data_IF_815681237259
#
_entry.id   IF_815681237259
#
_cell.length_a   1.000
_cell.length_b   1.000
_cell.length_c   1.000
_cell.angle_alpha   90.00
_cell.angle_beta   90.00
_cell.angle_gamma   90.00
#
_symmetry.space_group_name_H-M   'P 1'
#
loop_
_entity.id
_entity.type
_entity.pdbx_description
1 polymer ?
#
# COMPACT_ATOMS: atom_id res chain seq x y z
N UNK A 1 29.61 8.34 48.72
CA UNK A 1 28.90 7.05 48.65
C UNK A 1 29.35 6.40 47.57
N UNK A 2 29.88 5.27 47.41
CA UNK A 2 30.07 4.26 47.12
C UNK A 2 29.60 3.09 47.03
N UNK A 3 29.31 2.52 45.94
CA UNK A 3 28.69 1.44 46.12
C UNK A 3 29.34 0.14 45.27
N UNK A 4 29.81 -0.58 45.96
CA UNK A 4 30.41 -1.56 45.27
C UNK A 4 29.75 -2.80 44.29
N UNK A 5 29.32 -3.04 43.17
CA UNK A 5 29.45 -4.45 42.80
C UNK A 5 29.94 -5.54 42.61
N UNK A 6 29.24 -6.89 43.11
CA UNK A 6 29.92 -7.73 43.88
C UNK A 6 29.12 -8.82 41.99
N UNK A 7 29.82 -9.41 41.79
CA UNK A 7 29.57 -10.44 40.61
C UNK A 7 29.95 -11.91 41.41
N UNK A 8 28.71 -13.28 40.88
CA UNK A 8 29.46 -14.04 41.22
C UNK A 8 30.00 -15.21 40.25
N UNK A 9 31.29 -15.46 40.38
CA UNK A 9 31.65 -16.40 39.41
C UNK A 9 30.72 -17.55 39.50
N UNK A 10 30.17 -18.56 38.96
CA UNK A 10 30.23 -19.68 38.50
C UNK A 10 31.13 -20.87 37.53
N UNK A 11 31.94 -21.87 38.09
CA UNK A 11 32.71 -22.71 37.38
C UNK A 11 31.71 -23.72 36.48
N UNK A 12 32.41 -24.60 35.59
CA UNK A 12 31.81 -24.97 34.35
C UNK A 12 32.37 -26.73 35.41
N UNK A 13 31.10 -27.58 35.24
CA UNK A 13 31.01 -29.12 35.39
C UNK A 13 31.24 -29.95 34.35
N UNK A 14 32.32 -31.03 34.09
CA UNK A 14 32.97 -31.63 33.44
C UNK A 14 32.34 -33.10 33.41
N UNK A 15 31.34 -33.89 32.58
CA UNK A 15 30.97 -34.83 32.92
C UNK A 15 31.23 -35.80 31.46
N UNK A 16 32.24 -36.29 32.04
CA UNK A 16 32.70 -37.58 31.06
C UNK A 16 31.49 -38.40 30.65
N UNK A 17 31.25 -39.18 29.47
CA UNK A 17 30.56 -40.74 29.32
C UNK A 17 31.70 -41.08 28.52
N UNK A 18 31.85 -42.49 28.79
CA UNK A 18 32.49 -43.19 28.26
C UNK A 18 31.30 -44.14 27.16
N UNK A 19 32.11 -44.45 25.45
CA UNK A 19 31.61 -45.07 24.50
C UNK A 19 31.40 -46.39 25.16
N UNK A 20 30.68 -46.74 24.10
CA UNK A 20 30.12 -48.32 24.27
C UNK A 20 30.07 -48.38 22.58
N UNK A 21 30.52 -49.44 22.09
CA UNK A 21 30.81 -49.80 20.93
C UNK A 21 29.91 -51.35 21.15
N UNK A 22 28.89 -51.21 20.34
CA UNK A 22 27.68 -52.27 20.48
C UNK A 22 27.92 -52.99 18.43
N UNK A 23 28.33 -53.52 18.18
CA UNK A 23 28.20 -54.22 16.76
C UNK A 23 27.11 -54.98 16.64
N UNK A 24 26.77 -54.46 15.77
CA UNK A 24 24.67 -55.15 15.25
C UNK A 24 25.29 -56.00 13.07
N UNK A 25 24.52 -57.17 13.55
CA UNK A 25 24.88 -57.44 12.22
C UNK A 25 24.03 -57.17 10.56
N UNK A 26 24.90 -57.40 9.54
CA UNK A 26 24.34 -56.93 8.56
C UNK A 26 23.42 -57.96 7.77
N UNK A 27 21.83 -57.20 7.92
CA UNK A 27 20.87 -58.07 7.05
C UNK A 27 20.67 -57.80 5.77
N UNK A 28 21.22 -58.32 4.69
CA UNK A 28 20.99 -57.74 3.22
C UNK A 28 19.40 -57.91 3.14
N UNK A 29 18.45 -56.96 3.12
CA UNK A 29 17.63 -56.71 2.57
C UNK A 29 17.32 -56.31 1.06
N UNK A 30 17.03 -57.28 0.44
CA UNK A 30 16.60 -56.90 -1.15
C UNK A 30 15.82 -55.96 -1.67
N UNK A 31 16.14 -54.77 -2.74
CA UNK A 31 15.69 -54.01 -2.92
C UNK A 31 14.58 -54.43 -3.64
N UNK A 32 13.59 -54.30 -3.33
CA UNK A 32 12.41 -53.90 -4.47
C UNK A 32 12.07 -52.81 -4.62
N UNK A 33 12.29 -52.70 -5.72
CA UNK A 33 11.86 -51.09 -6.78
C UNK A 33 10.44 -51.22 -6.86
N UNK A 34 10.05 -50.11 -6.22
CA UNK A 34 8.51 -49.35 -6.18
C UNK A 34 8.39 -48.80 -7.66
N UNK A 35 7.84 -48.76 -8.75
CA UNK A 35 7.57 -47.83 -9.45
C UNK A 35 6.59 -46.59 -9.55
N UNK A 36 6.25 -46.34 -7.70
CA UNK A 36 5.64 -45.17 -7.98
C UNK A 36 5.98 -43.92 -8.38
N UNK A 37 5.38 -43.37 -9.76
CA UNK A 37 6.15 -42.30 -10.47
C UNK A 37 6.57 -41.24 -9.75
N UNK A 38 7.03 -40.46 -9.16
CA UNK A 38 7.58 -39.41 -8.88
C UNK A 38 6.73 -38.36 -10.08
N UNK A 39 5.28 -37.85 -9.70
CA UNK A 39 4.81 -36.76 -10.63
C UNK A 39 5.42 -35.78 -9.86
N UNK A 40 6.62 -35.17 -10.75
CA UNK A 40 7.27 -33.82 -10.34
C UNK A 40 5.95 -33.01 -10.75
N UNK A 41 5.72 -32.24 -9.17
CA UNK A 41 4.88 -30.93 -9.26
C UNK A 41 5.58 -29.92 -9.60
N UNK A 42 5.24 -29.37 -10.53
CA UNK A 42 5.80 -28.56 -11.46
C UNK A 42 5.62 -27.37 -10.46
N UNK A 43 6.25 -26.78 -9.73
CA UNK A 43 6.21 -25.74 -8.91
C UNK A 43 4.95 -24.83 -9.57
N UNK A 44 4.40 -24.50 -8.40
CA UNK A 44 2.56 -23.81 -8.59
C UNK A 44 3.59 -22.51 -8.38
N UNK A 45 3.30 -22.06 -9.73
CA UNK A 45 4.07 -20.32 -9.99
C UNK A 45 3.13 -20.04 -8.97
N UNK A 46 3.27 -19.72 -7.53
CA UNK A 46 2.71 -19.25 -6.66
C UNK A 46 2.72 -17.33 -6.88
N UNK A 47 1.64 -17.35 -7.71
CA UNK A 47 1.46 -15.46 -7.91
C UNK A 47 2.23 -14.86 -6.77
N UNK A 48 2.81 -14.03 -6.94
CA UNK A 48 3.38 -13.06 -6.16
C UNK A 48 2.33 -11.95 -5.74
N UNK A 49 1.94 -12.32 -4.83
CA UNK A 49 0.85 -10.94 -3.84
C UNK A 49 1.45 -9.49 -4.51
N UNK A 50 0.32 -8.71 -5.16
CA UNK A 50 0.67 -7.19 -5.23
C UNK A 50 0.70 -6.20 -4.25
N UNK A 51 1.87 -5.99 -3.79
CA UNK A 51 1.94 -4.94 -2.55
C UNK A 51 1.68 -3.33 -3.49
N UNK A 52 0.61 -2.84 -2.56
CA UNK A 52 0.25 -1.89 -2.76
C UNK A 52 0.37 -0.82 -1.06
N UNK A 53 0.50 0.48 -1.98
CA UNK A 53 0.84 1.39 -0.77
C UNK A 53 -0.69 2.13 -0.98
N UNK A 54 -0.73 2.47 -0.29
CA UNK A 54 -2.40 3.70 -0.24
C UNK A 54 -1.66 5.01 0.44
N UNK A 55 -0.89 5.87 -0.21
CA UNK A 55 -0.55 7.19 -0.23
C UNK A 55 -1.14 8.17 0.01
N UNK A 56 -1.41 8.81 1.07
CA UNK A 56 -2.44 9.98 1.50
C UNK A 56 -2.28 10.59 2.77
N UNK A 57 -3.27 11.73 2.62
CA UNK A 57 -3.87 12.64 4.30
C UNK A 57 -5.05 11.39 4.90
N UNK A 58 -6.34 11.95 5.97
CA UNK A 58 -6.97 11.80 6.31
C UNK A 58 -7.77 10.84 5.71
N UNK A 59 -7.84 11.09 4.49
CA UNK A 59 -8.69 10.38 3.61
C UNK A 59 -8.30 9.11 3.53
N UNK A 60 -6.74 8.57 3.44
CA UNK A 60 -6.78 7.75 3.28
C UNK A 60 -6.15 6.73 4.20
N UNK A 61 -6.10 7.93 5.31
CA UNK A 61 -5.65 6.97 7.00
C UNK A 61 -6.76 6.59 7.43
N UNK A 62 -7.67 7.09 7.14
CA UNK A 62 -9.11 6.40 7.95
C UNK A 62 -9.79 6.74 8.71
N UNK A 63 -9.21 8.83 9.09
CA UNK A 63 -9.42 9.56 9.99
C UNK A 63 -10.69 9.42 11.26
N UNK A 64 -10.85 8.95 12.17
CA UNK A 64 -11.59 8.74 13.30
C UNK A 64 -12.09 7.13 13.33
N UNK A 65 -11.87 6.93 11.60
CA UNK A 65 -12.70 5.27 12.15
C UNK A 65 -11.89 4.06 12.11
N UNK A 66 -12.08 3.09 12.86
CA UNK A 66 -11.40 1.75 13.07
C UNK A 66 -10.35 1.50 11.99
N UNK A 67 -8.93 1.01 12.79
CA UNK A 67 -8.40 0.35 10.98
C UNK A 67 -8.92 0.04 10.21
N UNK A 68 -9.28 -0.95 10.76
CA UNK A 68 -10.36 -2.26 9.40
C UNK A 68 -10.99 -1.16 8.72
N UNK A 69 -11.98 -0.11 9.20
CA UNK A 69 -12.78 0.42 7.77
C UNK A 69 -11.91 1.48 7.48
N UNK A 70 -10.78 1.97 7.35
CA UNK A 70 -10.08 2.55 6.64
C UNK A 70 -10.10 2.50 4.87
N UNK A 71 -10.04 2.90 3.90
CA UNK A 71 -10.23 2.82 2.84
C UNK A 71 -9.24 1.89 2.15
N UNK A 72 -7.69 1.73 2.53
CA UNK A 72 -6.77 0.67 2.13
C UNK A 72 -7.39 -0.52 2.62
N UNK A 73 -7.72 -0.60 3.50
CA UNK A 73 -8.33 -2.04 4.08
C UNK A 73 -9.48 -2.96 3.60
N UNK A 74 -10.48 -1.20 3.31
CA UNK A 74 -11.47 -2.17 2.73
C UNK A 74 -11.15 -2.13 1.30
N UNK A 75 -10.61 -1.61 0.41
CA UNK A 75 -10.25 -1.87 -0.90
C UNK A 75 -9.68 -3.21 -0.75
N UNK A 76 -8.47 -3.65 -0.04
CA UNK A 76 -7.63 -4.74 -0.06
C UNK A 76 -8.59 -5.96 0.43
N UNK A 77 -9.58 -5.67 1.53
CA UNK A 77 -10.37 -7.09 1.50
C UNK A 77 -11.58 -7.44 0.18
N UNK A 78 -11.61 -6.20 -0.42
CA UNK A 78 -12.29 -6.18 -1.80
C UNK A 78 -11.72 -7.14 -3.02
N UNK A 79 -11.06 -6.68 -2.95
CA UNK A 79 -10.28 -6.97 -3.92
C UNK A 79 -9.71 -8.68 -3.54
N UNK A 80 -9.55 -9.22 -2.54
CA UNK A 80 -8.88 -10.75 -1.81
C UNK A 80 -10.50 -11.11 -2.10
N UNK A 81 -11.22 -10.21 -1.76
CA UNK A 81 -12.99 -11.38 -1.51
C UNK A 81 -13.08 -11.67 -3.21
N UNK A 82 -12.64 -11.09 -4.28
CA UNK A 82 -12.87 -11.36 -5.81
C UNK A 82 -11.67 -11.70 -6.26
N UNK A 83 -10.80 -12.95 -5.59
CA UNK A 83 -9.87 -13.52 -5.53
C UNK A 83 -8.75 -12.59 -6.48
N UNK A 84 -8.21 -11.70 -6.02
CA UNK A 84 -7.17 -10.68 -6.52
C UNK A 84 -6.52 -10.71 -5.43
N UNK A 85 -4.87 -11.21 -5.39
CA UNK A 85 -4.52 -11.53 -4.78
C UNK A 85 -3.26 -10.25 -4.00
N UNK A 86 -3.51 -9.24 -3.21
CA UNK A 86 -3.03 -8.33 -2.59
C UNK A 86 -2.75 -7.87 -1.52
N UNK A 87 -1.83 -6.95 -1.12
CA UNK A 87 -1.71 -6.45 -0.01
C UNK A 87 -1.61 -4.89 0.20
N UNK A 88 -2.32 -4.17 1.39
CA UNK A 88 -2.36 -2.92 1.16
C UNK A 88 -1.98 -2.18 2.08
N UNK A 89 -1.08 -1.64 2.12
CA UNK A 89 -0.24 -0.26 3.29
C UNK A 89 -0.87 0.51 3.50
N UNK A 90 -1.57 1.28 4.30
CA UNK A 90 -1.97 2.28 4.68
C UNK A 90 -0.87 3.13 5.25
N UNK A 91 -0.35 4.10 4.30
CA UNK A 91 0.44 5.42 4.40
C UNK A 91 0.01 6.82 4.72
N UNK A 92 -1.54 6.60 4.91
CA UNK A 92 -1.95 8.14 5.25
C UNK A 92 -1.19 8.78 6.21
N UNK A 93 -1.35 9.94 6.24
CA UNK A 93 -1.12 10.68 7.40
C UNK A 93 -2.23 11.82 7.84
N UNK A 94 -3.23 12.37 8.66
CA UNK A 94 -4.30 12.71 8.71
C UNK A 94 -3.47 14.35 8.88
N UNK A 95 -4.45 15.47 7.74
CA UNK A 95 -3.85 16.49 7.79
C UNK A 95 -2.93 17.08 6.97
N UNK A 96 -2.15 15.96 6.52
CA UNK A 96 -0.92 15.90 5.70
C UNK A 96 -0.91 17.31 3.93
N UNK A 97 -0.70 17.47 3.67
CA UNK A 97 -0.53 18.68 2.63
C UNK A 97 0.57 17.84 1.47
N UNK A 98 0.13 18.29 0.23
CA UNK A 98 1.36 17.76 -0.40
C UNK A 98 2.85 17.85 -0.24
N UNK A 99 2.86 18.86 0.15
CA UNK A 99 4.78 19.01 1.07
C UNK A 99 5.09 18.28 1.86
N UNK A 100 4.08 18.07 3.27
CA UNK A 100 4.38 17.40 3.66
C UNK A 100 4.43 15.73 3.36
N UNK A 101 3.74 15.06 2.34
CA UNK A 101 3.95 14.17 1.84
C UNK A 101 5.06 13.68 1.26
N UNK A 102 5.29 15.17 -0.43
CA UNK A 102 6.81 14.91 -0.28
C UNK A 102 8.06 14.72 -0.04
N UNK A 103 7.88 15.25 2.01
CA UNK A 103 8.90 14.97 2.65
C UNK A 103 8.79 13.54 3.12
N UNK A 104 8.28 12.78 2.96
CA UNK A 104 7.84 11.70 3.17
C UNK A 104 7.77 10.30 2.51
N UNK A 105 7.86 10.81 1.21
CA UNK A 105 7.36 9.69 0.22
C UNK A 105 8.06 8.26 0.53
N UNK A 106 9.75 9.22 0.24
CA UNK A 106 10.73 8.11 -0.06
C UNK A 106 10.80 7.10 0.75
N UNK A 107 10.67 7.46 2.33
CA UNK A 107 10.78 6.37 3.51
C UNK A 107 9.29 5.76 3.68
N UNK A 108 8.45 6.87 3.17
CA UNK A 108 6.94 5.88 3.01
C UNK A 108 6.57 4.74 2.38
N UNK A 109 6.91 4.85 0.91
CA UNK A 109 7.07 3.85 0.08
C UNK A 109 7.93 2.74 -0.05
N UNK A 110 8.21 1.48 0.64
CA UNK A 110 9.32 0.91 0.96
C UNK A 110 9.47 0.18 -0.96
N UNK A 111 10.66 -0.36 -0.49
CA UNK A 111 11.42 -0.89 -1.68
C UNK A 111 10.43 -2.58 -2.03
N UNK A 112 10.28 -2.99 -3.21
CA UNK A 112 9.15 -3.62 -3.65
C UNK A 112 8.18 -3.48 -3.70
N UNK A 113 7.65 -2.40 -3.87
CA UNK A 113 5.94 -1.96 -3.93
C UNK A 113 5.65 -1.80 -5.03
N UNK A 114 4.83 -2.63 -5.58
CA UNK A 114 4.35 -2.51 -7.03
C UNK A 114 3.17 -1.39 -7.53
N UNK A 115 2.61 -0.94 -6.63
CA UNK A 115 1.60 -0.07 -6.99
C UNK A 115 1.38 1.15 -5.56
N UNK A 116 1.21 2.73 -5.97
CA UNK A 116 0.93 3.40 -5.09
C UNK A 116 -0.39 4.08 -5.79
N UNK A 117 -1.28 4.27 -4.78
CA UNK A 117 -2.28 5.02 -4.88
C UNK A 117 -2.34 6.21 -4.20
N UNK A 118 -1.59 6.99 -4.96
CA UNK A 118 -1.29 8.44 -4.38
C UNK A 118 -2.35 9.19 -4.17
N UNK A 119 -2.59 10.22 -2.98
CA UNK A 119 -4.33 10.28 -2.91
C UNK A 119 -3.17 11.92 -1.45
N UNK A 120 -3.24 12.82 -2.49
CA UNK A 120 -2.94 14.10 -1.72
C UNK A 120 -3.50 15.67 -2.49
N UNK A 121 -3.52 16.92 -1.52
CA UNK A 121 -4.39 18.06 -2.35
C UNK A 121 -5.27 18.26 -1.54
N UNK A 122 -5.66 17.80 -1.08
CA UNK A 122 -7.07 18.50 0.23
C UNK A 122 -6.88 19.28 0.96
N UNK A 123 -5.96 19.10 1.81
CA UNK A 123 -5.36 19.77 2.69
C UNK A 123 -4.48 21.30 2.28
N UNK A 124 -4.66 21.16 0.95
CA UNK A 124 -3.82 22.34 0.31
C UNK A 124 -4.88 23.09 -0.16
N UNK A 125 -5.81 23.08 -0.75
CA UNK A 125 -6.92 23.65 -0.91
C UNK A 125 -7.44 24.02 0.10
N UNK A 126 -7.83 23.43 1.21
CA UNK A 126 -8.26 23.92 2.86
C UNK A 126 -7.89 24.60 3.63
N UNK A 127 -6.41 24.72 3.16
CA UNK A 127 -5.23 25.89 3.85
C UNK A 127 -5.07 26.45 2.64
N UNK A 128 -5.69 26.97 1.39
CA UNK A 128 -5.39 28.11 0.35
C UNK A 128 -4.36 28.03 -0.02
N UNK A 129 -3.77 26.96 -0.28
CA UNK A 129 -2.29 27.08 -0.42
C UNK A 129 -2.04 26.79 -2.19
N UNK A 130 -0.78 27.96 -2.52
CA UNK A 130 -0.91 28.15 -4.16
C UNK A 130 -1.53 26.57 -4.77
N UNK A 131 -2.04 26.86 -6.07
CA UNK A 131 -2.27 25.75 -6.92
C UNK A 131 -0.72 25.31 -7.47
N UNK A 132 -0.06 26.37 -8.08
CA UNK A 132 1.39 25.74 -8.89
C UNK A 132 2.35 25.14 -7.31
N UNK A 133 2.08 25.43 -6.16
CA UNK A 133 3.04 24.69 -5.42
C UNK A 133 2.51 23.07 -4.91
N UNK A 134 1.23 23.00 -4.96
CA UNK A 134 0.50 21.62 -4.95
C UNK A 134 0.82 20.70 -6.18
N UNK A 135 0.57 21.08 -7.02
CA UNK A 135 0.94 20.79 -9.02
C UNK A 135 2.70 20.44 -8.67
N UNK A 136 3.25 21.42 -8.19
CA UNK A 136 4.88 21.03 -8.53
C UNK A 136 5.52 19.77 -7.42
N UNK A 137 4.64 19.43 -6.16
CA UNK A 137 4.80 18.43 -5.02
C UNK A 137 4.42 17.31 -5.71
N UNK A 138 3.32 17.28 -6.33
CA UNK A 138 2.79 16.03 -7.02
C UNK A 138 3.69 16.01 -8.00
N UNK A 139 3.87 16.54 -8.67
CA UNK A 139 4.87 16.34 -9.94
C UNK A 139 6.21 15.45 -9.91
N UNK A 140 7.09 16.27 -8.51
CA UNK A 140 8.34 15.41 -7.83
C UNK A 140 7.77 14.19 -7.60
N UNK A 141 6.56 13.64 -6.70
CA UNK A 141 6.48 12.50 -6.17
C UNK A 141 6.45 11.40 -7.26
N UNK A 142 5.19 11.75 -8.60
CA UNK A 142 5.18 11.24 -9.24
C UNK A 142 6.66 10.99 -10.20
N UNK A 143 7.49 11.73 -10.05
CA UNK A 143 9.12 11.58 -11.43
C UNK A 143 9.25 10.94 -9.92
N UNK A 144 9.49 10.53 -8.67
CA UNK A 144 10.35 9.60 -7.84
C UNK A 144 9.83 8.72 -7.87
N UNK A 145 8.41 8.10 -8.04
CA UNK A 145 7.88 6.87 -7.57
C UNK A 145 8.40 6.21 -9.18
N UNK A 146 8.08 6.88 -10.83
CA UNK A 146 8.39 6.76 -11.80
C UNK A 146 9.76 6.25 -11.89
N UNK A 147 10.66 7.05 -11.28
CA UNK A 147 12.10 6.17 -11.26
C UNK A 147 12.48 5.24 -10.25
N UNK A 148 11.57 5.26 -9.36
CA UNK A 148 11.70 3.70 -8.96
C UNK A 148 11.31 2.62 -9.78
N UNK A 149 10.90 3.08 -10.66
CA UNK A 149 10.00 2.17 -11.45
C UNK A 149 8.43 1.69 -10.86
N UNK A 150 7.60 2.01 -10.00
CA UNK A 150 7.04 1.75 -9.21
C UNK A 150 5.66 2.19 -9.94
N UNK A 151 4.66 1.32 -10.24
CA UNK A 151 3.58 2.22 -11.19
C UNK A 151 2.73 3.11 -9.83
N UNK A 152 1.65 3.78 -10.54
CA UNK A 152 0.81 4.85 -9.68
C UNK A 152 -0.85 4.91 -10.51
N UNK A 153 -1.77 5.19 -9.31
CA UNK A 153 -2.91 5.63 -9.67
C UNK A 153 -2.78 6.82 -8.93
N UNK A 154 -3.04 7.92 -9.90
CA UNK A 154 -3.41 9.46 -9.23
C UNK A 154 -4.58 9.63 -8.94
N UNK A 155 -5.11 9.50 -7.15
CA UNK A 155 -6.60 9.96 -6.92
C UNK A 155 -6.68 11.83 -7.20
N UNK A 156 -7.70 11.46 -7.87
CA UNK A 156 -7.45 13.26 -7.68
C UNK A 156 -8.50 14.02 -6.79
N UNK A 157 -8.63 15.27 -6.38
CA UNK A 157 -8.93 16.35 -5.75
C UNK A 157 -9.38 17.36 -6.64
N UNK A 158 -10.52 17.80 -6.20
CA UNK A 158 -11.49 18.90 -6.08
C UNK A 158 -11.39 20.18 -5.54
N UNK A 159 -11.16 21.34 -5.50
CA UNK A 159 -10.96 22.55 -4.89
C UNK A 159 -12.57 22.91 -4.55
N UNK A 160 -12.57 23.10 -2.75
CA UNK A 160 -13.60 23.43 -2.43
C UNK A 160 -14.51 24.55 -2.82
N UNK A 161 -15.57 24.59 -2.94
CA UNK A 161 -16.92 25.50 -3.79
C UNK A 161 -16.26 27.45 -2.71
N UNK A 162 -16.10 27.17 -1.80
CA UNK A 162 -15.74 28.38 -0.91
C UNK A 162 -14.48 28.90 -1.29
N UNK A 163 -13.46 28.32 -2.21
CA UNK A 163 -12.10 28.96 -2.57
C UNK A 163 -11.86 29.95 -3.72
N UNK A 164 -13.64 29.88 -4.01
CA UNK A 164 -14.01 30.49 -5.53
C UNK A 164 -13.38 30.12 -6.62
N UNK A 165 -13.86 30.61 -7.89
CA UNK A 165 -13.78 29.94 -9.17
C UNK A 165 -11.86 30.60 -9.73
N UNK A 166 -11.70 31.55 -9.59
CA UNK A 166 -9.85 31.24 -9.85
C UNK A 166 -9.34 30.52 -8.62
N UNK A 167 -9.57 30.31 -7.70
CA UNK A 167 -9.02 28.86 -7.16
C UNK A 167 -9.20 27.25 -7.73
N UNK A 168 -10.43 27.34 -7.86
CA UNK A 168 -10.74 26.36 -8.32
C UNK A 168 -10.22 26.06 -10.11
N UNK A 169 -10.22 27.23 -11.09
CA UNK A 169 -10.03 26.87 -12.34
C UNK A 169 -8.23 26.80 -12.32
N UNK A 170 -7.32 27.19 -11.52
CA UNK A 170 -6.00 26.56 -10.93
C UNK A 170 -5.86 25.14 -10.75
N UNK A 171 -6.68 25.02 -9.57
CA UNK A 171 -6.35 23.49 -9.09
C UNK A 171 -6.87 22.32 -9.67
N UNK A 172 -8.26 22.55 -10.01
CA UNK A 172 -8.78 21.06 -10.76
C UNK A 172 -8.30 20.51 -11.57
N UNK A 173 -7.42 21.44 -12.60
CA UNK A 173 -6.58 20.92 -13.71
C UNK A 173 -5.33 20.07 -13.24
N UNK A 174 -4.72 19.88 -12.12
CA UNK A 174 -3.51 19.35 -11.90
C UNK A 174 -3.80 18.29 -11.97
N UNK A 175 -4.36 17.64 -11.56
CA UNK A 175 -4.43 15.87 -11.52
C UNK A 175 -4.36 15.29 -13.36
N UNK A 176 -5.93 15.77 -13.71
CA UNK A 176 -5.41 15.05 -15.60
C UNK A 176 -4.17 15.79 -16.15
N UNK A 177 -3.96 16.83 -15.80
CA UNK A 177 -2.69 17.62 -16.30
C UNK A 177 -1.25 16.38 -16.20
N UNK A 178 -1.18 16.33 -14.64
CA UNK A 178 -0.12 15.28 -14.54
C UNK A 178 0.01 14.24 -14.88
N UNK A 179 -1.58 13.57 -14.84
CA UNK A 179 -2.11 12.28 -14.97
C UNK A 179 -1.41 12.29 -16.68
N UNK A 180 -1.90 12.86 -17.56
CA UNK A 180 -1.43 12.60 -18.93
C UNK A 180 -0.01 12.82 -19.19
N UNK A 181 0.72 13.79 -18.36
CA UNK A 181 2.12 13.82 -18.34
C UNK A 181 3.13 12.52 -17.56
N UNK A 182 2.28 11.47 -16.97
CA UNK A 182 3.02 10.69 -16.55
C UNK A 182 2.64 9.61 -16.99
N UNK A 183 1.75 9.31 -17.81
CA UNK A 183 0.72 8.03 -18.40
C UNK A 183 0.46 7.22 -17.41
N UNK A 184 -0.15 7.77 -16.42
CA UNK A 184 -0.48 7.27 -15.40
C UNK A 184 -2.17 6.75 -14.77
N UNK A 185 -2.82 5.94 -14.56
CA UNK A 185 -4.28 5.78 -14.82
C UNK A 185 -4.86 7.00 -13.34
N UNK A 186 -6.05 7.60 -13.96
CA UNK A 186 -6.13 9.06 -12.82
C UNK A 186 -7.62 8.17 -12.66
N UNK A 187 -7.82 8.31 -11.03
CA UNK A 187 -9.00 8.63 -10.36
C UNK A 187 -9.53 10.04 -10.41
N UNK A 188 -10.55 10.69 -11.02
CA UNK A 188 -11.13 11.83 -10.95
C UNK A 188 -10.89 12.79 -9.75
N UNK A 189 -11.91 11.85 -8.64
CA UNK A 189 -12.31 12.82 -7.65
C UNK A 189 -11.91 11.46 -6.95
N UNK A 190 -11.69 11.42 -5.70
CA UNK A 190 -11.49 10.72 -4.60
C UNK A 190 -12.71 10.36 -3.76
N UNK A 191 -12.98 11.81 -3.68
CA UNK A 191 -14.21 11.55 -2.90
C UNK A 191 -15.58 11.59 -3.58
N UNK A 192 -16.00 11.13 -4.94
CA UNK A 192 -16.72 11.17 -6.10
C UNK A 192 -18.21 9.84 -5.16
N UNK A 193 -18.97 10.42 -5.32
CA UNK A 193 -20.00 9.41 -4.96
C UNK A 193 -20.60 9.72 -3.01
N UNK A 194 -19.66 10.81 -2.33
CA UNK A 194 -19.67 10.65 -1.01
C UNK A 194 -19.51 12.38 -0.80
N UNK A 195 -19.05 12.83 -0.97
CA UNK A 195 -19.22 14.49 -0.78
C UNK A 195 -19.82 15.15 -1.08
N UNK A 196 -20.31 15.92 0.43
CA UNK A 196 -21.52 16.41 0.36
C UNK A 196 -22.76 15.66 0.90
N UNK A 197 -23.23 14.32 1.25
CA UNK A 197 -23.99 13.99 1.14
C UNK A 197 -23.54 13.48 2.76
N UNK A 198 -24.58 13.89 3.52
CA UNK A 198 -24.38 13.78 5.13
C UNK A 198 -24.67 11.72 5.48
N UNK A 199 -24.96 10.92 5.22
CA UNK A 199 -25.52 10.00 5.36
C UNK A 199 -23.89 8.98 5.18
N UNK A 200 -23.44 9.88 4.41
CA UNK A 200 -21.92 8.92 4.22
C UNK A 200 -20.36 9.77 4.75
N UNK A 201 -20.92 11.22 5.21
CA UNK A 201 -20.05 11.44 6.14
C UNK A 201 -20.01 11.71 7.67
N UNK A 202 -19.28 11.93 8.75
CA UNK A 202 -18.76 11.60 9.50
C UNK A 202 -19.77 13.41 10.31
N UNK A 203 -19.50 13.46 11.30
CA UNK A 203 -20.56 14.58 12.23
C UNK A 203 -19.70 15.91 11.36
N UNK A 204 -18.06 16.03 11.02
CA UNK A 204 -18.08 17.22 10.88
C UNK A 204 -17.82 17.42 9.45
N UNK A 205 -18.89 16.62 9.00
CA UNK A 205 -19.03 16.95 7.38
C UNK A 205 -17.97 16.67 6.00
N UNK A 206 -16.89 16.52 6.47
CA UNK A 206 -15.90 16.26 5.49
C UNK A 206 -15.13 14.65 5.03
N UNK A 207 -14.86 14.39 6.33
CA UNK A 207 -14.53 12.96 6.27
C UNK A 207 -15.48 11.85 6.25
N UNK A 208 -15.29 10.69 5.10
CA UNK A 208 -16.10 10.04 5.08
C UNK A 208 -16.54 8.62 6.68
N UNK A 209 -17.48 8.48 6.77
CA UNK A 209 -17.81 7.40 7.53
C UNK A 209 -17.75 6.06 7.01
N UNK A 210 -17.50 4.72 7.46
CA UNK A 210 -17.77 3.30 7.17
C UNK A 210 -18.26 3.42 5.84
N UNK A 211 -19.67 3.90 5.77
CA UNK A 211 -20.57 3.55 4.43
C UNK A 211 -19.65 4.47 3.40
N UNK A 212 -19.88 5.67 3.54
CA UNK A 212 -18.97 6.87 3.05
C UNK A 212 -17.77 5.70 2.02
N UNK A 213 -16.96 5.10 3.05
CA UNK A 213 -15.69 4.65 2.43
C UNK A 213 -16.34 2.97 1.69
N UNK A 214 -17.12 2.21 2.17
CA UNK A 214 -17.76 1.38 1.22
C UNK A 214 -17.94 2.00 0.17
N UNK A 215 -18.44 3.05 -0.26
CA UNK A 215 -18.87 3.82 -1.48
C UNK A 215 -17.83 4.06 -2.16
N UNK A 216 -16.51 4.88 -1.45
CA UNK A 216 -15.25 4.71 -2.39
C UNK A 216 -14.73 4.15 -2.96
N UNK A 217 -14.81 2.79 -1.97
CA UNK A 217 -13.94 1.68 -2.92
C UNK A 217 -15.16 1.04 -3.70
N UNK A 218 -16.33 0.79 -3.87
CA UNK A 218 -16.75 0.34 -4.99
C UNK A 218 -16.68 1.61 -6.22
N UNK A 219 -16.34 2.77 -6.14
CA UNK A 219 -16.21 3.42 -7.42
C UNK A 219 -14.97 3.53 -7.72
N UNK A 220 -14.05 2.94 -6.74
CA UNK A 220 -12.93 2.94 -7.00
C UNK A 220 -12.34 1.74 -7.50
N UNK A 221 -12.96 0.97 -7.63
CA UNK A 221 -12.55 -1.13 -8.21
C UNK A 221 -12.40 -0.84 -9.10
N UNK A 222 -13.25 -0.69 -10.73
CA UNK A 222 -12.99 -0.23 -11.78
C UNK A 222 -11.75 0.18 -11.78
N UNK A 223 -10.73 0.79 -11.48
CA UNK A 223 -9.59 1.54 -11.90
C UNK A 223 -8.59 1.00 -11.14
N UNK A 224 -8.62 0.65 -10.31
CA UNK A 224 -7.77 -0.70 -9.65
C UNK A 224 -7.83 -1.72 -10.22
N UNK A 225 -9.21 -2.38 -10.38
CA UNK A 225 -8.75 -3.63 -11.52
C UNK A 225 -7.65 -3.90 -12.78
N UNK A 226 -8.63 -2.87 -13.30
CA UNK A 226 -7.81 -2.42 -14.90
C UNK A 226 -6.46 -1.91 -14.81
N UNK A 227 -5.61 -1.58 -13.58
CA UNK A 227 -4.23 -0.94 -13.49
C UNK A 227 -3.81 -2.51 -13.09
N UNK A 228 -4.07 -3.21 -12.34
CA UNK A 228 -3.57 -4.38 -11.83
C UNK A 228 -3.98 -5.24 -12.94
N UNK A 229 -4.97 -5.44 -14.09
CA UNK A 229 -4.82 -6.32 -15.38
C UNK A 229 -3.57 -5.22 -15.87
N UNK A 230 -3.43 -4.43 -16.58
CA UNK A 230 -2.77 -3.96 -16.97
C UNK A 230 -1.29 -3.87 -16.69
N UNK A 231 -0.52 -4.21 -15.05
CA UNK A 231 0.50 -4.56 -14.78
C UNK A 231 0.78 -5.76 -15.22
N UNK A 232 0.19 -6.58 -15.19
CA UNK A 232 -0.03 -8.45 -15.47
C UNK A 232 0.40 -8.38 -16.62
N UNK A 233 -0.43 -7.62 -17.77
CA UNK A 233 0.48 -7.79 -19.26
C UNK A 233 1.76 -7.34 -19.59
N UNK A 234 2.12 -6.34 -19.00
CA UNK A 234 3.32 -5.56 -18.99
C UNK A 234 4.64 -6.81 -18.51
N UNK A 235 4.50 -7.40 -17.61
CA UNK A 235 5.26 -8.41 -17.26
C UNK A 235 5.04 -9.67 -17.86
N UNK A 236 4.40 -10.42 -18.61
CA UNK A 236 4.21 -11.39 -19.73
C UNK A 236 4.84 -11.16 -20.77
N UNK A 237 5.03 -9.48 -20.81
CA UNK A 237 5.44 -9.36 -22.53
C UNK A 237 6.69 -8.76 -22.93
N UNK A 238 7.57 -8.87 -21.59
CA UNK A 238 8.99 -8.90 -21.28
C UNK A 238 9.94 -9.67 -21.19
N UNK A 239 9.44 -10.94 -20.89
CA UNK A 239 10.29 -12.36 -21.04
C UNK A 239 10.56 -12.98 -22.51
#
# INVERSE_FOLDING_TARGET
MRFKLSIPAWLPIFAAIASFMAASPIIAASAQEDPTGLEDALPTEQLSQVKIVGFGDSLMAGYLLPSNAAFPQQLEKALNDKGVEVSIENAGVSGDTTTGGLSRIDWSVPDGTDLVILELGANDALRGIEPDITEKNLDEMLARLKQRGISVILAGMMAPPNMGKDYAARFNPIYPKLAQKYGVPLYPFFLDGVATKKDFLLEDGMHPNEKGVETMVSNFMPTIEKSLTNMQNKGTSGG
#
